data_IF_214751542789
#
_entry.id   IF_214751542789
#
_cell.length_a   1.000
_cell.length_b   1.000
_cell.length_c   1.000
_cell.angle_alpha   90.00
_cell.angle_beta   90.00
_cell.angle_gamma   90.00
#
_symmetry.space_group_name_H-M   'P 1'
#
loop_
_entity.id
_entity.type
_entity.pdbx_description
1 polymer ?
#
# COMPACT_ATOMS: atom_id res chain seq x y z
N UNK A 1 17.46 -9.74 5.40
CA UNK A 1 16.59 -8.49 5.23
C UNK A 1 15.84 -9.40 4.05
N UNK A 2 14.39 -9.90 4.79
CA UNK A 2 13.19 -10.28 3.77
C UNK A 2 12.61 -9.27 4.05
N UNK A 3 12.18 -8.43 2.79
CA UNK A 3 11.08 -7.21 2.87
C UNK A 3 9.93 -7.64 3.21
N UNK A 4 9.31 -8.44 3.15
CA UNK A 4 8.24 -9.62 3.25
C UNK A 4 8.07 -10.31 3.95
N UNK A 5 8.03 -10.69 4.92
CA UNK A 5 8.15 -12.05 6.03
C UNK A 5 7.03 -11.20 6.69
N UNK A 6 6.78 -12.25 7.98
CA UNK A 6 5.73 -12.20 8.90
C UNK A 6 6.19 -11.03 9.93
N UNK A 7 7.26 -10.76 9.86
CA UNK A 7 7.94 -10.02 11.00
C UNK A 7 7.51 -8.75 10.55
N UNK A 8 7.60 -8.00 9.00
CA UNK A 8 7.25 -6.55 9.21
C UNK A 8 5.76 -6.48 9.63
N UNK A 9 5.10 -7.16 9.29
CA UNK A 9 3.59 -6.52 10.12
C UNK A 9 3.78 -6.76 11.73
N UNK A 10 4.33 -7.35 12.63
CA UNK A 10 4.66 -7.41 13.45
C UNK A 10 5.17 -6.49 14.38
N UNK A 11 6.26 -6.22 13.37
CA UNK A 11 7.18 -5.03 13.77
C UNK A 11 6.34 -3.72 13.57
N UNK A 12 6.24 -3.62 12.81
CA UNK A 12 5.04 -2.15 12.78
C UNK A 12 3.71 -2.13 13.54
N UNK A 13 3.03 -2.75 14.29
CA UNK A 13 2.23 -3.06 14.81
C UNK A 13 3.01 -2.81 16.52
N UNK A 14 3.90 -2.87 16.46
CA UNK A 14 4.78 -3.19 17.99
C UNK A 14 4.74 -2.37 17.93
N UNK A 15 6.00 -1.12 17.01
CA UNK A 15 5.92 -0.25 17.06
C UNK A 15 4.69 1.16 17.54
N UNK A 16 3.93 0.93 16.85
CA UNK A 16 2.80 1.28 16.75
C UNK A 16 2.38 1.08 18.51
N UNK A 17 2.06 0.11 18.45
CA UNK A 17 1.66 -0.53 20.35
C UNK A 17 2.22 0.59 21.39
N UNK A 18 3.46 0.60 21.39
CA UNK A 18 4.36 1.75 22.60
C UNK A 18 4.21 3.04 21.61
N UNK A 19 3.58 3.60 21.10
CA UNK A 19 3.14 4.95 20.57
C UNK A 19 4.60 5.32 19.73
N UNK A 20 5.74 4.48 18.80
CA UNK A 20 6.62 5.11 18.60
C UNK A 20 6.57 4.68 17.10
N UNK A 21 6.49 6.06 16.19
CA UNK A 21 6.32 5.46 14.48
C UNK A 21 7.38 4.44 13.70
N UNK A 22 6.07 3.51 12.72
CA UNK A 22 7.04 2.86 12.10
C UNK A 22 7.58 3.32 11.05
N UNK A 23 8.59 2.85 10.28
CA UNK A 23 9.51 3.45 8.97
C UNK A 23 9.55 2.36 8.61
N UNK A 24 8.96 1.72 7.45
CA UNK A 24 9.31 0.58 6.58
C UNK A 24 10.47 1.22 6.19
N UNK A 25 11.38 0.21 5.79
CA UNK A 25 12.56 0.39 4.81
C UNK A 25 12.69 -0.65 3.76
N UNK A 26 12.69 0.10 2.49
CA UNK A 26 12.67 -1.19 1.64
C UNK A 26 14.09 -1.91 1.23
N UNK A 27 14.21 -3.35 1.31
CA UNK A 27 15.44 -3.74 1.24
C UNK A 27 16.05 -3.57 0.32
N UNK A 28 15.32 -3.23 -1.35
CA UNK A 28 16.48 -3.11 -2.36
C UNK A 28 16.17 -1.75 -2.57
N UNK A 29 15.88 -0.57 -1.23
CA UNK A 29 17.02 0.67 -1.83
C UNK A 29 18.91 0.45 -1.55
N UNK A 30 19.33 1.07 -2.20
CA UNK A 30 20.44 0.68 -2.41
C UNK A 30 21.23 1.83 -0.44
N UNK A 31 21.94 1.04 -0.31
CA UNK A 31 22.56 1.38 1.49
C UNK A 31 22.73 2.93 1.61
N UNK A 32 23.07 4.01 0.49
CA UNK A 32 23.36 5.26 0.77
C UNK A 32 21.22 5.74 1.02
N UNK A 33 20.50 5.40 0.28
CA UNK A 33 19.56 5.80 0.53
C UNK A 33 19.04 5.44 1.57
N UNK A 34 18.82 3.91 2.44
CA UNK A 34 18.42 3.66 3.54
C UNK A 34 19.22 4.76 4.34
N UNK A 35 20.36 5.06 4.57
CA UNK A 35 21.38 5.49 5.67
C UNK A 35 20.50 7.32 5.47
N UNK A 36 19.90 7.45 4.28
CA UNK A 36 19.20 9.19 4.23
C UNK A 36 18.46 9.03 4.98
N UNK A 37 17.25 7.57 4.93
CA UNK A 37 16.37 7.84 5.26
C UNK A 37 16.49 7.65 6.78
N UNK A 38 17.39 7.09 7.24
CA UNK A 38 17.62 6.62 8.84
C UNK A 38 17.82 7.76 9.32
N UNK A 39 18.86 8.66 9.17
CA UNK A 39 19.13 10.00 9.15
C UNK A 39 18.30 11.32 9.26
N UNK A 40 17.32 11.43 8.49
CA UNK A 40 16.31 12.48 7.97
C UNK A 40 15.23 11.82 8.83
N UNK A 41 14.87 10.41 9.43
CA UNK A 41 14.16 10.04 10.45
C UNK A 41 14.84 10.31 12.14
N UNK A 42 16.11 10.42 12.12
CA UNK A 42 16.77 10.19 13.35
C UNK A 42 16.08 8.85 13.89
N UNK A 43 16.55 7.77 13.09
CA UNK A 43 16.19 6.55 14.03
C UNK A 43 16.69 6.33 15.14
N UNK A 44 16.26 5.78 16.07
CA UNK A 44 16.89 5.33 17.16
C UNK A 44 17.05 3.60 17.18
N UNK A 45 16.57 2.97 16.81
CA UNK A 45 16.34 1.42 16.37
C UNK A 45 16.05 0.99 15.12
N UNK A 46 16.48 0.30 14.55
CA UNK A 46 16.02 -0.62 13.02
C UNK A 46 15.37 -1.97 13.67
N UNK A 47 13.96 -2.64 13.87
CA UNK A 47 13.76 -3.83 13.75
C UNK A 47 14.34 -5.16 12.66
N UNK A 48 15.14 -5.94 12.69
CA UNK A 48 15.65 -6.49 11.28
C UNK A 48 15.18 -7.80 11.31
N UNK A 49 15.67 -9.15 10.73
CA UNK A 49 15.46 -10.21 10.75
C UNK A 49 16.74 -10.75 10.74
N UNK A 50 17.17 -11.33 12.28
CA UNK A 50 18.59 -12.01 12.29
C UNK A 50 19.31 -11.01 13.05
N UNK A 51 20.23 -11.93 13.23
CA UNK A 51 21.06 -10.92 14.28
C UNK A 51 22.12 -10.29 13.57
N UNK A 52 22.54 -10.75 12.16
CA UNK A 52 22.76 -10.08 10.76
C UNK A 52 22.75 -8.10 10.59
N UNK A 53 23.66 -7.45 11.25
CA UNK A 53 23.52 -5.54 10.97
C UNK A 53 23.80 -5.45 9.72
N UNK A 54 23.21 -4.71 8.94
CA UNK A 54 23.43 -4.30 7.29
C UNK A 54 24.89 -3.01 7.27
N UNK A 55 25.64 -3.69 6.66
CA UNK A 55 27.18 -3.19 6.32
C UNK A 55 26.50 -1.68 6.02
N UNK A 56 26.89 -0.88 7.24
CA UNK A 56 27.28 1.03 6.60
C UNK A 56 26.31 1.09 7.50
N UNK A 57 25.08 0.80 8.60
CA UNK A 57 24.42 1.68 9.25
C UNK A 57 25.04 2.17 10.55
N UNK A 58 24.68 2.99 10.78
CA UNK A 58 25.01 4.12 12.10
C UNK A 58 25.63 3.13 13.31
N UNK A 59 26.45 3.17 14.07
CA UNK A 59 26.44 2.35 15.00
C UNK A 59 25.75 2.66 16.09
N UNK A 60 25.03 3.95 16.07
CA UNK A 60 24.49 4.96 16.76
C UNK A 60 22.91 4.26 16.95
N UNK A 61 22.51 3.83 15.93
CA UNK A 61 21.29 2.75 15.50
C UNK A 61 21.22 1.71 15.98
N UNK A 62 20.35 1.08 17.10
CA UNK A 62 20.06 -0.40 17.44
C UNK A 62 19.86 -1.25 16.44
N UNK A 63 20.29 -2.41 16.38
CA UNK A 63 19.43 -3.58 15.73
C UNK A 63 18.61 -4.18 16.30
N UNK A 64 17.42 -4.27 16.21
CA UNK A 64 16.84 -5.29 17.05
C UNK A 64 16.42 -6.80 16.14
N UNK A 65 16.71 -7.78 16.68
CA UNK A 65 16.73 -8.99 15.86
C UNK A 65 15.00 -9.34 16.57
N UNK A 66 14.35 -9.57 15.37
CA UNK A 66 12.66 -9.24 15.94
C UNK A 66 12.72 -11.18 16.12
N UNK A 67 13.48 -12.05 15.66
CA UNK A 67 13.11 -13.24 15.94
C UNK A 67 13.99 -14.11 17.00
N UNK A 68 14.49 -13.25 18.25
CA UNK A 68 14.72 -13.82 18.90
C UNK A 68 13.67 -13.63 20.33
N UNK A 69 13.34 -12.60 19.68
CA UNK A 69 11.91 -12.01 20.99
C UNK A 69 10.37 -13.09 20.82
N UNK A 70 10.69 -14.30 19.90
CA UNK A 70 9.67 -14.93 19.58
C UNK A 70 9.56 -16.07 20.93
N UNK A 71 10.40 -15.99 21.65
CA UNK A 71 10.25 -17.15 22.92
C UNK A 71 9.48 -16.97 23.83
N UNK A 72 8.09 -17.64 24.07
CA UNK A 72 6.85 -17.41 24.95
C UNK A 72 7.28 -16.97 26.65
N UNK A 73 8.29 -16.21 26.56
CA UNK A 73 8.11 -16.10 28.56
C UNK A 73 7.08 -15.46 28.60
N UNK A 74 6.82 -15.88 29.93
CA UNK A 74 5.13 -15.62 30.83
C UNK A 74 5.73 -14.10 31.03
N UNK A 75 6.06 -13.09 30.10
CA UNK A 75 6.09 -11.73 30.20
C UNK A 75 4.57 -11.20 30.46
N UNK A 76 4.11 -10.29 31.21
CA UNK A 76 2.63 -9.74 31.43
C UNK A 76 2.14 -9.42 29.92
N UNK A 77 1.32 -8.94 29.39
CA UNK A 77 0.72 -8.54 28.17
C UNK A 77 1.11 -7.39 28.48
N UNK A 78 2.20 -6.23 27.57
CA UNK A 78 2.85 -5.22 27.89
C UNK A 78 1.91 -4.23 28.13
N UNK A 79 1.49 -3.65 29.10
CA UNK A 79 0.34 -2.53 28.63
C UNK A 79 0.52 -1.56 27.87
N UNK A 80 -0.94 -1.77 27.08
CA UNK A 80 -0.32 -0.52 26.09
C UNK A 80 -0.31 0.91 26.79
N UNK A 81 0.59 1.36 25.45
CA UNK A 81 0.56 3.17 25.91
C UNK A 81 -1.18 3.48 25.33
N UNK A 82 -2.02 4.66 26.25
CA UNK A 82 -2.54 5.42 26.07
C UNK A 82 -1.75 6.44 24.73
N UNK A 83 -2.31 6.15 23.17
CA UNK A 83 -1.36 6.51 21.87
C UNK A 83 -2.28 7.65 21.90
N UNK A 84 -2.48 9.00 21.49
CA UNK A 84 -3.22 9.31 20.73
C UNK A 84 -3.40 8.80 19.60
N UNK A 85 -4.82 8.88 18.41
CA UNK A 85 -5.09 8.03 17.71
C UNK A 85 -4.49 9.49 16.19
N UNK A 86 -4.04 10.44 16.69
CA UNK A 86 -4.00 11.63 16.07
C UNK A 86 -1.89 11.49 16.05
N UNK A 87 -1.71 11.12 16.67
CA UNK A 87 0.26 10.82 16.88
C UNK A 87 0.35 10.72 15.74
N UNK A 88 2.04 10.86 14.82
CA UNK A 88 2.42 9.82 14.26
C UNK A 88 2.57 8.47 14.78
N UNK A 89 1.70 7.34 13.52
CA UNK A 89 1.57 6.44 13.50
C UNK A 89 3.13 5.49 12.28
N UNK A 90 3.00 6.46 11.31
CA UNK A 90 3.89 5.49 10.11
C UNK A 90 4.55 6.49 9.35
N UNK A 91 5.67 6.83 8.80
CA UNK A 91 6.21 7.51 8.40
C UNK A 91 6.87 6.86 6.92
N UNK A 92 6.16 7.13 5.61
CA UNK A 92 6.50 6.32 4.30
C UNK A 92 7.23 7.60 3.71
N UNK A 93 8.47 7.23 3.34
CA UNK A 93 9.69 8.07 2.35
C UNK A 93 9.42 7.75 1.14
N UNK A 94 9.15 8.80 0.07
CA UNK A 94 9.02 9.31 -1.02
C UNK A 94 10.07 9.34 -1.77
N UNK A 95 10.68 9.20 -2.91
CA UNK A 95 11.32 10.03 -3.93
C UNK A 95 11.04 11.72 -4.23
N UNK A 96 11.96 12.33 -3.37
CA UNK A 96 11.72 13.68 -3.27
C UNK A 96 12.37 14.66 -4.57
N UNK A 97 11.52 15.49 -5.19
CA UNK A 97 11.87 16.23 -6.34
C UNK A 97 13.62 16.82 -6.48
N UNK A 98 13.98 16.66 -4.93
CA UNK A 98 15.06 17.48 -4.84
C UNK A 98 16.35 16.15 -4.76
N UNK A 99 15.75 15.05 -4.95
CA UNK A 99 16.76 13.58 -4.91
C UNK A 99 16.69 13.19 -3.81
N UNK A 100 16.71 13.90 -2.81
CA UNK A 100 16.28 13.86 -1.58
C UNK A 100 15.32 13.07 -1.18
N UNK A 101 14.98 11.91 -0.05
CA UNK A 101 13.51 11.49 0.41
C UNK A 101 12.97 12.22 1.04
N UNK A 102 11.72 12.32 1.42
CA UNK A 102 10.94 12.81 1.81
C UNK A 102 9.66 11.75 2.76
N UNK A 103 10.09 12.48 3.80
CA UNK A 103 8.99 11.18 4.66
C UNK A 103 7.70 12.08 5.04
N UNK A 104 6.26 11.65 4.50
CA UNK A 104 5.13 11.20 4.68
C UNK A 104 4.48 11.02 6.37
N UNK A 105 4.09 11.50 6.79
CA UNK A 105 3.95 11.69 8.72
C UNK A 105 2.34 10.99 7.99
N UNK A 106 1.94 9.65 8.70
CA UNK A 106 0.70 9.47 9.09
C UNK A 106 0.37 9.03 10.13
N UNK A 107 -1.12 9.36 10.64
CA UNK A 107 -1.51 9.16 11.90
C UNK A 107 -2.21 7.59 11.97
N UNK A 108 -2.41 7.50 12.85
CA UNK A 108 -3.20 6.21 12.89
C UNK A 108 -4.66 6.55 12.54
N UNK A 109 -4.98 7.86 12.85
CA UNK A 109 -6.54 8.22 12.14
C UNK A 109 -6.46 8.05 10.58
N UNK A 110 -5.53 8.66 9.94
CA UNK A 110 -5.51 8.75 8.53
C UNK A 110 -5.26 7.24 7.78
N UNK A 111 -3.85 6.55 8.61
CA UNK A 111 -4.15 5.31 8.58
C UNK A 111 -5.50 4.09 8.16
N UNK A 112 -6.36 4.33 9.60
CA UNK A 112 -7.22 3.60 9.92
C UNK A 112 -8.64 3.98 8.45
N UNK A 113 -8.53 5.65 8.24
CA UNK A 113 -9.58 5.72 7.88
C UNK A 113 -9.30 5.72 5.88
N UNK A 114 -8.15 5.23 5.14
CA UNK A 114 -7.91 5.14 4.58
C UNK A 114 -8.16 3.14 4.35
N UNK A 115 -7.85 2.60 5.45
CA UNK A 115 -8.27 0.75 5.94
C UNK A 115 -9.42 1.02 5.63
N UNK A 116 -10.97 1.45 6.18
CA UNK A 116 -11.70 1.85 6.35
C UNK A 116 -12.59 2.26 4.98
N UNK A 117 -12.06 2.96 4.25
CA UNK A 117 -12.60 3.49 2.88
C UNK A 117 -12.38 1.85 2.32
N UNK A 118 -11.25 1.38 2.22
CA UNK A 118 -10.93 0.17 1.22
C UNK A 118 -11.91 -1.20 1.70
N UNK A 119 -11.79 -0.81 3.38
CA UNK A 119 -13.08 -2.38 3.84
C UNK A 119 -14.26 -2.25 3.20
N UNK A 120 -14.61 -0.87 3.28
CA UNK A 120 -16.59 -0.61 3.06
C UNK A 120 -16.98 -0.56 1.97
N UNK A 121 -16.00 -0.04 0.72
CA UNK A 121 -16.21 -0.08 -0.66
C UNK A 121 -15.97 -1.58 -1.38
N UNK A 122 -14.88 -2.30 -0.50
CA UNK A 122 -14.98 -3.58 -0.96
C UNK A 122 -15.13 -4.55 -0.70
N UNK A 123 -16.12 -4.53 0.67
CA UNK A 123 -16.67 -5.24 1.23
C UNK A 123 -15.47 -6.45 1.93
N UNK A 124 -14.92 -6.03 2.39
CA UNK A 124 -13.87 -6.77 2.85
C UNK A 124 -14.20 -7.39 4.50
N UNK A 125 -13.54 -8.89 4.28
CA UNK A 125 -14.14 -9.70 5.69
C UNK A 125 -13.14 -11.24 5.72
N UNK A 126 -13.02 -11.72 6.61
CA UNK A 126 -12.52 -12.91 7.18
C UNK A 126 -12.36 -13.77 6.04
N UNK A 127 -13.32 -13.84 5.35
CA UNK A 127 -13.06 -15.16 3.78
C UNK A 127 -12.16 -14.26 2.74
N UNK A 128 -11.34 -13.37 3.13
CA UNK A 128 -10.69 -12.32 1.83
C UNK A 128 -9.45 -13.40 2.35
N UNK A 129 -8.46 -13.27 1.16
CA UNK A 129 -6.76 -13.67 0.58
C UNK A 129 -6.57 -12.24 -0.18
N UNK A 130 -5.50 -11.62 0.60
CA UNK A 130 -4.97 -10.95 0.11
C UNK A 130 -3.52 -11.29 -0.14
N UNK A 131 -3.15 -10.86 -1.21
CA UNK A 131 -1.61 -10.70 -1.50
C UNK A 131 -0.96 -9.25 -2.03
N UNK A 132 -0.68 -8.74 -1.60
CA UNK A 132 0.09 -7.29 -1.40
C UNK A 132 1.27 -7.58 -2.86
N UNK A 133 1.30 -6.92 -3.95
CA UNK A 133 2.10 -6.81 -4.86
C UNK A 133 2.73 -5.81 -4.59
N UNK A 134 2.34 -4.70 -3.58
CA UNK A 134 3.16 -3.66 -3.31
C UNK A 134 3.79 -3.65 -2.38
N UNK A 135 5.31 -2.63 -2.20
CA UNK A 135 6.62 -3.16 -1.25
C UNK A 135 5.25 -2.39 -0.15
N UNK A 136 5.77 -2.95 1.08
CA UNK A 136 5.62 -2.72 2.58
C UNK A 136 5.58 -0.97 2.84
N UNK A 137 6.98 -0.42 1.98
CA UNK A 137 7.15 0.97 1.75
C UNK A 137 6.06 1.88 1.19
N UNK A 138 5.12 1.22 0.73
CA UNK A 138 4.05 2.31 0.00
C UNK A 138 3.04 2.08 0.49
N UNK A 139 2.70 3.32 0.89
CA UNK A 139 0.83 2.99 1.14
C UNK A 139 0.12 2.77 0.82
N UNK A 140 -0.14 2.23 -0.78
CA UNK A 140 -0.91 1.11 -0.84
C UNK A 140 -0.76 -0.34 0.13
N UNK A 141 0.97 -0.77 0.13
CA UNK A 141 1.06 -1.78 1.08
C UNK A 141 0.74 -1.97 2.29
N UNK A 142 0.95 -0.98 2.91
CA UNK A 142 0.69 -0.61 4.09
C UNK A 142 -1.11 -1.02 4.33
N UNK A 143 -1.85 0.01 3.00
CA UNK A 143 -3.67 -0.48 3.59
C UNK A 143 -3.47 -1.86 3.53
N UNK A 144 -3.12 -2.18 2.37
CA UNK A 144 -3.06 -4.53 1.82
C UNK A 144 -2.83 -4.90 3.35
N UNK A 145 -1.85 -4.43 3.72
CA UNK A 145 -1.71 -5.23 4.87
C UNK A 145 -2.66 -5.07 6.26
N UNK A 146 -2.91 -3.47 6.40
CA UNK A 146 -4.37 -3.35 7.23
C UNK A 146 -5.22 -3.89 7.27
N UNK A 147 -5.66 -3.53 6.36
CA UNK A 147 -6.78 -3.93 5.67
C UNK A 147 -6.85 -5.88 5.98
N UNK A 148 -5.86 -6.19 5.59
CA UNK A 148 -6.46 -7.83 5.81
C UNK A 148 -6.28 -7.96 7.24
N UNK A 149 -4.97 -7.57 7.78
CA UNK A 149 -5.03 -8.02 9.67
C UNK A 149 -6.17 -7.02 10.12
N UNK A 150 -7.27 -6.17 10.14
CA UNK A 150 -8.22 -5.39 10.73
C UNK A 150 -9.51 -6.28 10.77
N UNK A 151 -9.56 -6.95 9.42
CA UNK A 151 -10.94 -7.71 8.83
C UNK A 151 -10.93 -9.33 9.71
N UNK A 152 -9.79 -9.76 9.97
CA UNK A 152 -9.14 -10.95 9.84
C UNK A 152 -9.20 -11.93 8.73
N UNK A 153 -9.07 -11.41 7.71
CA UNK A 153 -8.65 -11.65 6.30
C UNK A 153 -7.40 -12.54 6.61
N UNK A 154 -6.86 -13.33 5.38
CA UNK A 154 -5.48 -13.98 5.59
C UNK A 154 -4.69 -13.14 4.63
N UNK A 155 -3.53 -12.74 4.95
CA UNK A 155 -2.24 -12.01 4.81
C UNK A 155 -1.37 -12.96 3.92
N UNK A 156 -0.99 -12.97 2.41
CA UNK A 156 -0.25 -13.88 1.96
C UNK A 156 1.39 -12.59 1.33
N UNK A 157 2.46 -12.89 1.97
CA UNK A 157 3.34 -12.17 1.81
C UNK A 157 4.37 -12.81 0.83
N UNK A 158 5.15 -12.00 -0.14
CA UNK A 158 5.81 -12.66 -0.82
C UNK A 158 6.66 -10.86 -1.60
N UNK A 159 8.23 -11.07 -1.91
CA UNK A 159 8.40 -10.26 -2.28
C UNK A 159 8.74 -10.55 -4.03
N UNK A 160 7.61 -10.03 -5.01
CA UNK A 160 7.45 -10.07 -6.45
C UNK A 160 8.79 -10.22 -7.28
N UNK A 161 10.00 -9.28 -7.00
CA UNK A 161 10.75 -9.04 -7.06
C UNK A 161 12.09 -10.37 -7.15
N UNK A 162 12.12 -11.20 -6.04
CA UNK A 162 12.88 -12.36 -5.46
C UNK A 162 11.99 -13.47 -5.93
N UNK A 163 10.85 -13.31 -6.20
CA UNK A 163 10.12 -14.87 -6.30
C UNK A 163 10.04 -14.95 -7.96
N UNK A 164 9.70 -13.76 -8.55
CA UNK A 164 9.48 -14.05 -10.16
C UNK A 164 7.76 -13.54 -10.46
N UNK A 165 7.24 -13.21 -11.22
CA UNK A 165 5.86 -13.20 -11.81
C UNK A 165 5.69 -14.50 -12.02
N UNK A 166 6.58 -15.66 -12.09
CA UNK A 166 5.71 -17.26 -12.59
C UNK A 166 4.91 -17.26 -11.06
N UNK A 167 6.31 -17.19 -9.78
CA UNK A 167 5.78 -17.88 -8.52
C UNK A 167 4.74 -16.89 -8.02
N UNK A 168 4.59 -15.44 -8.48
CA UNK A 168 3.42 -14.36 -8.16
C UNK A 168 1.83 -14.97 -8.20
N UNK A 169 1.99 -15.60 -9.93
CA UNK A 169 0.82 -16.37 -10.57
C UNK A 169 0.28 -17.27 -10.31
N UNK A 170 1.56 -18.55 -9.84
CA UNK A 170 1.32 -19.70 -9.18
C UNK A 170 1.03 -19.38 -7.55
N UNK A 171 1.24 -18.56 -7.01
CA UNK A 171 0.63 -18.18 -5.33
C UNK A 171 -1.12 -17.77 -5.47
N UNK A 172 -0.87 -16.76 -6.42
CA UNK A 172 -2.75 -16.55 -6.58
C UNK A 172 -3.43 -17.13 -6.99
N UNK A 173 -3.10 -18.16 -7.56
CA UNK A 173 -3.72 -19.37 -7.73
C UNK A 173 -4.33 -20.41 -6.85
N UNK A 174 -2.57 -20.76 -6.56
CA UNK A 174 -2.98 -21.80 -5.10
C UNK A 174 -3.54 -21.51 -3.91
N UNK A 175 -3.34 -20.64 -3.13
CA UNK A 175 -3.94 -19.75 -1.95
C UNK A 175 -5.46 -18.94 -2.28
N UNK A 176 -5.64 -19.12 -3.90
CA UNK A 176 -6.69 -18.61 -4.12
C UNK A 176 -7.35 -16.86 -3.83
N UNK A 177 -6.48 -16.45 -3.69
CA UNK A 177 -6.23 -14.83 -3.75
C UNK A 177 -7.68 -14.32 -4.44
N UNK A 178 -8.20 -13.64 -3.30
CA UNK A 178 -9.49 -12.76 -3.93
C UNK A 178 -9.23 -11.50 -4.06
N UNK A 179 -8.39 -10.84 -3.36
CA UNK A 179 -7.86 -9.23 -3.39
C UNK A 179 -6.98 -8.91 -4.08
N UNK A 180 -6.53 -7.73 -4.61
CA UNK A 180 -5.33 -7.74 -4.84
C UNK A 180 -5.13 -6.03 -5.16
N UNK A 181 -3.99 -5.16 -5.10
CA UNK A 181 -3.45 -3.71 -6.03
C UNK A 181 -2.92 -4.26 -6.87
N UNK A 182 -2.72 -3.44 -8.14
CA UNK A 182 -2.04 -3.26 -9.25
C UNK A 182 -1.71 -1.93 -9.46
N UNK A 183 -0.60 -2.01 -9.43
CA UNK A 183 -0.28 -0.94 -10.38
C UNK A 183 0.06 -0.93 -11.88
N UNK A 184 -0.79 -0.30 -12.99
CA UNK A 184 -0.65 -0.51 -14.45
C UNK A 184 0.80 -1.53 -15.28
N UNK A 185 1.91 -1.07 -14.83
CA UNK A 185 2.93 -1.80 -15.41
C UNK A 185 3.35 -3.06 -14.47
N UNK A 186 2.82 -3.52 -13.36
CA UNK A 186 2.83 -4.77 -13.06
C UNK A 186 1.07 -5.66 -13.67
N UNK A 187 0.23 -4.53 -13.76
CA UNK A 187 -0.78 -5.66 -14.08
C UNK A 187 -0.58 -6.19 -15.92
N UNK A 188 0.40 -5.37 -16.76
CA UNK A 188 0.62 -5.78 -17.76
C UNK A 188 1.67 -7.30 -17.57
N UNK A 189 2.44 -7.19 -17.41
CA UNK A 189 3.72 -7.65 -17.09
C UNK A 189 3.12 -8.95 -16.63
N UNK A 190 1.76 -8.70 -14.99
CA UNK A 190 1.73 -10.26 -14.36
C UNK A 190 0.67 -11.06 -15.20
N UNK A 191 0.04 -10.64 -15.99
CA UNK A 191 -1.02 -10.91 -17.22
C UNK A 191 -0.51 -10.93 -18.65
N UNK A 192 0.10 -10.66 -18.84
CA UNK A 192 1.12 -10.90 -20.09
C UNK A 192 1.24 -12.42 -20.71
N UNK A 193 1.25 -13.18 -21.68
CA UNK A 193 0.73 -14.38 -22.21
C UNK A 193 -0.54 -15.24 -21.37
N UNK A 194 -1.29 -14.52 -20.36
CA UNK A 194 -2.09 -15.83 -19.06
C UNK A 194 -3.25 -15.76 -20.26
N UNK A 195 -3.59 -17.31 -19.71
CA UNK A 195 -5.03 -17.68 -20.65
C UNK A 195 -6.26 -16.93 -19.92
N UNK A 196 -7.26 -17.14 -20.55
CA UNK A 196 -8.17 -16.18 -19.97
C UNK A 196 -8.84 -17.34 -18.99
N UNK A 197 -9.58 -16.12 -17.42
CA UNK A 197 -9.17 -16.73 -15.70
C UNK A 197 -8.47 -17.45 -15.14
N UNK A 198 -7.51 -16.88 -15.65
CA UNK A 198 -6.20 -17.18 -14.90
C UNK A 198 -6.11 -16.56 -13.44
N UNK A 199 -7.12 -15.76 -13.05
CA UNK A 199 -7.18 -14.99 -11.71
C UNK A 199 -8.31 -15.32 -11.57
N UNK A 200 -9.36 -16.24 -11.96
CA UNK A 200 -10.65 -15.93 -11.43
C UNK A 200 -11.15 -15.98 -9.94
N UNK A 201 -10.14 -16.93 -9.19
CA UNK A 201 -10.30 -16.31 -7.14
C UNK A 201 -10.25 -14.89 -7.43
N UNK A 202 -9.99 -14.03 -8.00
CA UNK A 202 -10.34 -12.57 -7.72
C UNK A 202 -11.45 -12.58 -7.57
N UNK A 203 -12.30 -11.88 -6.42
CA UNK A 203 -13.30 -10.87 -6.46
C UNK A 203 -13.46 -9.12 -6.72
N UNK A 204 -12.45 -8.54 -6.07
CA UNK A 204 -11.96 -7.46 -6.42
C UNK A 204 -10.25 -7.41 -6.91
N UNK A 205 -10.00 -6.88 -8.10
CA UNK A 205 -8.91 -6.58 -8.58
C UNK A 205 -8.91 -4.33 -8.61
N UNK A 206 -8.17 -4.15 -8.00
CA UNK A 206 -7.97 -2.66 -7.87
C UNK A 206 -6.93 -1.90 -8.48
N UNK A 207 -7.07 -1.34 -9.32
CA UNK A 207 -6.17 -0.76 -10.24
C UNK A 207 -5.42 0.77 -9.84
N UNK A 208 -4.47 1.01 -9.53
CA UNK A 208 -3.69 2.57 -9.34
C UNK A 208 -2.60 2.99 -9.08
N UNK A 209 -2.12 4.11 -8.86
CA UNK A 209 -1.31 4.07 -8.92
C UNK A 209 -0.06 4.95 -10.38
N UNK A 210 -1.07 4.76 -11.14
CA UNK A 210 -0.03 5.14 -12.67
C UNK A 210 -1.24 5.57 -13.50
N UNK A 211 -1.66 6.05 -14.56
CA UNK A 211 -2.35 6.20 -15.61
C UNK A 211 -2.80 4.88 -16.21
N UNK A 212 -4.63 4.67 -15.92
CA UNK A 212 -4.48 3.01 -16.31
C UNK A 212 -5.41 3.46 -17.80
N UNK A 213 -4.91 2.58 -18.64
CA UNK A 213 -5.43 2.48 -20.48
C UNK A 213 -6.49 1.76 -20.37
N UNK A 214 -7.66 1.92 -21.28
CA UNK A 214 -8.43 0.43 -21.62
C UNK A 214 -8.02 -0.42 -22.13
N UNK A 215 -6.89 -0.48 -22.59
CA UNK A 215 -6.15 -1.78 -23.05
C UNK A 215 -5.75 -2.28 -21.69
N UNK A 216 -5.04 -1.60 -20.21
CA UNK A 216 -5.00 -2.57 -19.20
C UNK A 216 -6.28 -2.92 -18.76
N UNK A 217 -7.53 -2.29 -18.97
CA UNK A 217 -8.72 -2.93 -18.31
C UNK A 217 -9.04 -4.35 -19.39
N UNK A 218 -9.13 -4.16 -20.38
CA UNK A 218 -9.29 -5.35 -21.48
C UNK A 218 -8.73 -6.90 -21.12
N UNK A 219 -6.97 -6.33 -20.55
CA UNK A 219 -6.60 -7.12 -20.36
C UNK A 219 -6.46 -8.19 -19.24
N UNK A 220 -7.18 -7.08 -17.86
CA UNK A 220 -7.95 -7.79 -16.65
C UNK A 220 -9.08 -8.17 -16.84
N UNK A 221 -9.80 -7.74 -17.63
CA UNK A 221 -11.14 -8.36 -17.94
C UNK A 221 -11.23 -10.14 -18.73
N UNK A 222 -9.96 -10.02 -19.12
CA UNK A 222 -9.56 -11.59 -19.67
C UNK A 222 -9.02 -12.26 -18.58
N UNK A 223 -8.10 -11.80 -17.81
CA UNK A 223 -7.69 -12.47 -16.92
C UNK A 223 -8.85 -13.02 -15.18
N UNK A 224 -9.58 -12.15 -15.24
CA UNK A 224 -10.41 -12.10 -13.86
C UNK A 224 -11.79 -12.84 -14.53
N UNK A 225 -12.68 -13.48 -13.62
CA UNK A 225 -13.78 -13.89 -14.00
C UNK A 225 -14.76 -12.76 -14.15
N UNK A 226 -16.05 -12.93 -15.18
CA UNK A 226 -17.13 -12.37 -14.65
C UNK A 226 -17.74 -11.34 -13.41
N UNK A 227 -17.52 -11.66 -12.66
CA UNK A 227 -18.19 -11.54 -11.60
C UNK A 227 -16.91 -10.99 -10.46
N UNK A 228 -15.38 -10.94 -10.84
CA UNK A 228 -14.75 -9.97 -10.58
C UNK A 228 -14.93 -8.27 -10.54
N UNK A 229 -14.90 -7.53 -9.66
CA UNK A 229 -15.20 -6.10 -9.50
C UNK A 229 -13.65 -5.59 -9.98
N UNK A 230 -13.86 -4.20 -10.34
CA UNK A 230 -12.87 -3.78 -11.00
C UNK A 230 -12.48 -2.48 -10.65
N UNK A 231 -12.48 -2.12 -9.48
CA UNK A 231 -11.80 -0.87 -8.70
C UNK A 231 -10.66 0.02 -9.26
N UNK A 232 -10.74 1.05 -9.73
CA UNK A 232 -10.20 2.40 -10.62
C UNK A 232 -10.17 3.49 -9.07
N UNK A 233 -8.80 3.35 -8.85
CA UNK A 233 -8.46 4.92 -8.00
C UNK A 233 -7.48 5.74 -8.03
N UNK A 234 -7.72 6.82 -7.49
CA UNK A 234 -6.07 7.88 -7.45
C UNK A 234 -6.18 8.27 -6.19
N UNK A 235 -4.91 7.89 -5.45
CA UNK A 235 -4.44 8.87 -4.40
C UNK A 235 -2.63 8.78 -4.05
N UNK A 236 -2.36 9.57 -3.40
CA UNK A 236 -0.89 9.70 -3.15
C UNK A 236 -1.02 9.13 -1.72
N UNK A 237 0.46 9.36 -1.50
CA UNK A 237 0.95 8.99 0.39
C UNK A 237 0.54 9.91 1.26
N UNK A 238 0.58 11.66 0.70
CA UNK A 238 0.02 12.53 1.60
C UNK A 238 -1.86 12.23 1.78
N UNK A 239 -2.13 11.80 0.60
CA UNK A 239 -3.62 12.05 0.43
C UNK A 239 -4.79 10.84 -0.36
N UNK A 240 -5.53 10.36 -0.22
CA UNK A 240 -6.68 9.96 -0.69
C UNK A 240 -7.49 10.64 -1.84
N UNK A 241 -7.55 10.22 -2.96
CA UNK A 241 -7.99 10.61 -3.71
C UNK A 241 -9.29 10.47 -4.36
N UNK A 242 -9.51 9.91 -4.93
CA UNK A 242 -10.75 8.96 -5.64
C UNK A 242 -10.83 7.69 -5.80
N UNK A 243 -12.14 7.24 -5.98
CA UNK A 243 -12.17 5.71 -6.44
C UNK A 243 -13.42 5.38 -7.38
N UNK A 244 -13.54 4.49 -8.08
CA UNK A 244 -14.77 4.13 -8.36
C UNK A 244 -14.68 2.52 -8.72
N UNK A 245 -15.92 1.59 -8.96
CA UNK A 245 -15.88 0.26 -9.65
C UNK A 245 -16.58 0.51 -11.09
N UNK A 246 -15.34 0.01 -12.53
CA UNK A 246 -15.78 0.62 -13.54
C UNK A 246 -16.43 -0.53 -13.71
N UNK A 247 -17.82 -0.32 -14.37
CA UNK A 247 -19.13 -1.29 -14.91
C UNK A 247 -18.55 -1.98 -16.15
N UNK A 248 -18.88 -3.06 -16.62
CA UNK A 248 -18.30 -3.66 -17.88
C UNK A 248 -18.72 -2.69 -19.36
N UNK A 249 -20.12 -2.58 -19.21
CA UNK A 249 -20.75 -1.85 -20.41
C UNK A 249 -20.31 -0.04 -20.29
N UNK A 250 -19.33 0.21 -19.47
CA UNK A 250 -19.04 1.62 -19.61
C UNK A 250 -18.64 1.87 -20.91
N UNK A 251 -18.59 3.46 -21.29
CA UNK A 251 -18.04 3.64 -22.90
C UNK A 251 -16.78 3.90 -23.04
N UNK A 252 -15.83 3.44 -23.25
CA UNK A 252 -14.42 3.90 -23.69
C UNK A 252 -14.67 5.26 -24.23
N UNK A 253 -13.82 5.91 -23.59
CA UNK A 253 -14.02 7.30 -23.88
C UNK A 253 -12.47 8.02 -23.41
N UNK A 254 -12.11 8.81 -24.42
CA UNK A 254 -10.07 9.44 -24.15
C UNK A 254 -9.35 8.38 -24.23
N UNK A 255 -8.01 8.62 -24.32
CA UNK A 255 -6.95 7.91 -23.83
C UNK A 255 -6.89 7.02 -22.72
N UNK A 256 -7.56 7.33 -21.59
CA UNK A 256 -7.41 6.54 -20.15
C UNK A 256 -8.96 6.15 -19.30
N UNK A 257 -8.74 5.57 -18.95
CA UNK A 257 -10.23 5.25 -17.73
C UNK A 257 -10.20 6.67 -16.55
N UNK A 258 -11.47 6.90 -16.57
CA UNK A 258 -11.44 8.02 -15.16
C UNK A 258 -11.00 7.32 -13.58
N UNK A 259 -10.84 8.01 -13.10
CA UNK A 259 -10.14 8.06 -12.08
C UNK A 259 -11.59 7.72 -10.77
N UNK A 260 -12.69 8.46 -11.54
CA UNK A 260 -14.17 7.89 -10.40
C UNK A 260 -14.10 9.17 -9.64
N UNK A 261 -14.47 8.96 -8.27
CA UNK A 261 -15.65 10.14 -7.56
C UNK A 261 -14.62 10.51 -6.27
N UNK A 262 -14.53 11.26 -5.77
CA UNK A 262 -13.98 11.64 -4.49
C UNK A 262 -14.75 10.76 -3.78
N UNK A 263 -13.62 10.30 -2.76
CA UNK A 263 -13.51 9.55 -1.26
C UNK A 263 -15.00 10.15 -0.15
N UNK A 264 -15.83 10.01 0.57
CA UNK A 264 -16.53 10.34 1.28
C UNK A 264 -15.50 11.12 2.46
N UNK A 265 -15.95 12.94 2.80
CA UNK A 265 -14.89 13.61 3.71
C UNK A 265 -13.93 14.35 3.38
N UNK A 266 -13.93 13.82 2.10
CA UNK A 266 -12.40 15.13 1.39
C UNK A 266 -13.32 16.38 0.42
N UNK A 267 -12.74 17.12 0.46
CA UNK A 267 -13.22 18.46 -0.35
C UNK A 267 -12.05 18.61 -1.87
N UNK A 268 -12.28 19.06 -2.80
CA UNK A 268 -11.74 19.65 -3.60
C UNK A 268 -11.56 20.73 -4.49
N UNK A 269 -11.36 21.62 -5.29
CA UNK A 269 -10.97 21.95 -6.78
C UNK A 269 -9.88 21.61 -7.57
N UNK A 270 -10.38 22.19 -8.70
CA UNK A 270 -9.43 21.88 -10.09
C UNK A 270 -9.24 23.25 -9.92
N UNK A 271 -7.93 23.83 -10.10
CA UNK A 271 -8.07 25.39 -9.98
C UNK A 271 -6.60 25.76 -11.58
N UNK A 272 -7.15 26.89 -11.92
CA UNK A 272 -5.89 27.65 -12.52
C UNK A 272 -4.87 28.08 -12.25
N UNK A 273 -3.91 28.34 -13.03
CA UNK A 273 -2.06 29.23 -12.44
C UNK A 273 -2.71 30.21 -11.40
N UNK A 274 -3.62 31.16 -11.46
CA UNK A 274 -3.92 31.89 -10.66
C UNK A 274 -5.16 31.58 -9.30
N UNK A 275 -5.04 30.16 -9.37
CA UNK A 275 -5.97 29.62 -8.13
C UNK A 275 -7.40 29.56 -7.95
N UNK A 276 -8.06 30.16 -9.23
CA UNK A 276 -9.55 30.15 -9.09
C UNK A 276 -9.96 28.98 -10.08
N UNK A 277 -11.11 28.36 -9.73
CA UNK A 277 -11.66 27.32 -10.34
C UNK A 277 -12.05 27.01 -11.77
N UNK A 278 -11.36 26.09 -11.80
CA UNK A 278 -12.27 25.88 -13.72
C UNK A 278 -12.83 25.49 -13.98
N UNK A 279 -13.69 25.41 -15.27
CA UNK A 279 -15.09 25.27 -15.85
C UNK A 279 -14.83 23.56 -15.99
N UNK A 280 -16.10 22.81 -15.97
CA UNK A 280 -16.00 21.52 -16.39
C UNK A 280 -15.58 21.28 -17.51
N UNK A 281 -14.58 20.03 -18.22
CA UNK A 281 -13.79 19.82 -18.68
C UNK A 281 -12.61 20.36 -19.17
N UNK A 282 -12.34 21.39 -18.50
CA UNK A 282 -11.01 22.31 -18.53
C UNK A 282 -9.95 21.55 -17.30
N UNK A 283 -9.15 21.40 -18.17
CA UNK A 283 -7.58 20.87 -17.29
C UNK A 283 -7.33 22.06 -16.34
N UNK A 284 -6.79 21.73 -15.05
CA UNK A 284 -6.06 22.52 -14.00
C UNK A 284 -5.42 21.46 -12.73
N UNK A 285 -4.87 22.01 -12.26
CA UNK A 285 -4.38 21.85 -10.83
C UNK A 285 -5.36 21.26 -9.25
N UNK A 286 -4.82 19.88 -9.00
CA UNK A 286 -6.12 19.26 -8.28
C UNK A 286 -5.32 19.86 -6.70
N UNK A 287 -6.78 20.57 -6.26
CA UNK A 287 -6.35 20.77 -4.62
C UNK A 287 -7.30 19.63 -4.06
N UNK A 288 -6.55 18.94 -2.90
CA UNK A 288 -7.25 18.31 -2.16
C UNK A 288 -7.42 18.88 -0.95
N UNK A 289 -8.13 19.11 0.40
CA UNK A 289 -8.79 19.26 1.68
C UNK A 289 -9.54 18.01 2.35
N UNK A 290 -8.62 17.64 3.40
CA UNK A 290 -9.39 16.34 4.13
C UNK A 290 -8.62 16.66 5.66
N UNK A 291 -9.77 16.01 6.60
CA UNK A 291 -9.09 16.18 8.03
C UNK A 291 -8.06 14.83 8.06
N UNK A 292 -7.64 14.01 7.25
CA UNK A 292 -7.16 13.04 7.11
C UNK A 292 -5.46 12.62 6.56
N UNK A 293 -5.59 14.39 5.97
CA UNK A 293 -3.88 14.84 5.23
C UNK A 293 -3.44 15.75 6.93
#
# INVERSE_FOLDING_TARGET
>A
FQANSVWYPVAMLASMAVGRPSVPLNTRDPGSRTNEIVAAARLSAILGDGNVRPDGLSQEVHWIDVTTSVTPQAQPTPQSCSVSVDAPAMVLYTSGSTGRPKGIVNSQRSLLWRVQQYVDACHINSDDVFLPLTGPATIAGCREVLAALLTGATLHLLEVEAVGLRAVRGRVKSEGVTITYLVPALLRALLADEPADAFRSLRVARIGGEKVSWTDIALLRKAVSKACLIQIGYSSTETTGAQWFLPRDWPEQGASVPVGWLLPGITFAIVDEEGRPVQPGKSGELLIRSRYV
#
